data_IF_699938969234
#
_entry.id   IF_699938969234
#
_cell.length_a   1.000
_cell.length_b   1.000
_cell.length_c   1.000
_cell.angle_alpha   90.00
_cell.angle_beta   90.00
_cell.angle_gamma   90.00
#
_symmetry.space_group_name_H-M   'P 1'
#
loop_
_entity.id
_entity.type
_entity.pdbx_description
1 polymer ?
#
# COMPACT_ATOMS: atom_id res chain seq x y z
N UNK A 1 -9.23 -4.68 -17.82
CA UNK A 1 -8.81 -3.69 -16.44
C UNK A 1 -7.88 -4.06 -15.83
N UNK A 2 -6.92 -3.71 -15.37
CA UNK A 2 -5.28 -4.56 -14.56
C UNK A 2 -4.51 -3.82 -14.08
N UNK A 3 -3.99 -4.07 -13.18
CA UNK A 3 -3.61 -2.92 -11.78
C UNK A 3 -1.56 -3.30 -12.82
N UNK A 4 -1.11 -2.03 -12.91
CA UNK A 4 0.30 -2.11 -13.50
C UNK A 4 0.95 -1.16 -12.62
N UNK A 5 2.40 -1.45 -12.27
CA UNK A 5 3.19 -0.52 -11.88
C UNK A 5 4.22 0.25 -12.36
N UNK A 6 5.41 -0.44 -13.05
CA UNK A 6 6.25 0.23 -13.91
C UNK A 6 5.81 0.54 -15.30
N UNK A 7 4.83 -0.29 -15.49
CA UNK A 7 4.47 -0.42 -17.22
C UNK A 7 5.42 -1.41 -17.86
N UNK A 8 6.46 -1.97 -17.24
CA UNK A 8 7.61 -3.00 -17.86
C UNK A 8 7.20 -3.85 -18.27
N UNK A 9 6.13 -4.79 -17.86
CA UNK A 9 5.57 -5.95 -18.66
C UNK A 9 4.42 -5.74 -19.37
N UNK A 10 4.07 -4.29 -19.58
CA UNK A 10 2.96 -4.65 -20.74
C UNK A 10 4.09 -4.04 -21.81
N UNK A 11 4.94 -3.05 -21.85
CA UNK A 11 5.95 -3.39 -23.03
C UNK A 11 6.57 -4.26 -23.40
N UNK A 12 7.10 -4.86 -23.13
CA UNK A 12 7.42 -6.24 -23.27
C UNK A 12 6.53 -7.12 -23.96
N UNK A 13 5.43 -7.08 -23.60
CA UNK A 13 4.33 -8.07 -24.26
C UNK A 13 3.42 -6.41 -25.38
N UNK A 14 4.59 -5.83 -25.96
CA UNK A 14 3.62 -4.68 -27.03
C UNK A 14 2.50 -4.39 -26.45
N UNK A 15 2.15 -4.02 -25.56
CA UNK A 15 0.80 -3.43 -24.93
C UNK A 15 1.50 -1.93 -24.36
N UNK A 16 0.37 -1.37 -24.44
CA UNK A 16 0.18 0.13 -23.66
C UNK A 16 -0.94 0.43 -22.96
N UNK A 17 -0.68 1.23 -21.41
CA UNK A 17 -1.69 2.09 -21.10
C UNK A 17 -2.63 2.95 -21.99
N UNK A 18 -3.72 2.87 -21.64
CA UNK A 18 -5.17 3.68 -22.70
C UNK A 18 -5.54 4.58 -21.99
N UNK A 19 -5.50 4.01 -20.80
CA UNK A 19 -6.53 5.24 -19.63
C UNK A 19 -6.09 4.53 -18.46
N UNK A 20 -5.45 5.42 -17.55
CA UNK A 20 -5.18 5.32 -15.53
C UNK A 20 -6.89 5.88 -15.24
N UNK A 21 -6.80 4.61 -14.32
CA UNK A 21 -8.39 5.04 -13.80
C UNK A 21 -7.78 5.87 -12.53
N UNK A 22 -7.02 5.18 -11.60
CA UNK A 22 -6.98 5.75 -10.13
C UNK A 22 -5.09 5.43 -9.83
N UNK A 23 -4.64 5.53 -8.69
CA UNK A 23 -3.52 5.17 -7.88
C UNK A 23 -3.89 4.55 -7.11
N UNK A 24 -3.57 3.24 -6.53
CA UNK A 24 -3.57 2.51 -5.17
C UNK A 24 -2.63 2.81 -4.56
N UNK A 25 -2.64 2.51 -3.09
CA UNK A 25 -1.95 2.13 -2.20
C UNK A 25 -2.25 1.03 -1.11
N UNK A 26 -1.17 0.35 -0.48
CA UNK A 26 -1.32 -0.63 0.56
C UNK A 26 -2.35 0.02 1.52
N UNK A 27 -2.99 -0.12 2.53
CA UNK A 27 -3.44 0.28 3.81
C UNK A 27 -3.72 -1.00 4.17
N UNK A 28 -3.26 -0.53 5.90
CA UNK A 28 -3.25 -1.09 7.42
C UNK A 28 -4.70 -1.03 7.94
N UNK A 29 -5.55 -1.96 7.70
CA UNK A 29 -7.07 -2.51 7.86
C UNK A 29 -7.09 -3.11 8.90
N UNK A 30 -8.29 -2.96 9.93
CA UNK A 30 -8.60 -3.23 11.10
C UNK A 30 -10.00 -3.80 11.13
N UNK A 31 -10.15 -4.81 11.88
CA UNK A 31 -11.73 -5.00 11.85
C UNK A 31 -12.33 -4.15 13.12
N UNK A 32 -13.46 -3.55 12.90
CA UNK A 32 -13.89 -2.93 14.47
C UNK A 32 -14.14 -2.97 15.18
N UNK A 33 -14.80 -4.53 15.15
CA UNK A 33 -15.11 -5.11 16.58
C UNK A 33 -13.54 -5.45 17.85
N UNK A 34 -12.19 -6.00 16.50
CA UNK A 34 -11.59 -6.29 17.45
C UNK A 34 -10.43 -5.19 17.54
N UNK A 35 -10.77 -3.84 17.23
CA UNK A 35 -9.86 -2.80 17.32
C UNK A 35 -10.31 -2.10 18.72
N UNK A 36 -11.60 -2.00 18.33
CA UNK A 36 -12.20 -1.79 20.07
C UNK A 36 -11.60 -2.34 21.35
N UNK A 37 -11.35 -3.86 21.27
CA UNK A 37 -11.06 -4.61 22.20
C UNK A 37 -9.50 -4.69 22.20
N UNK A 38 -9.11 -4.55 21.36
CA UNK A 38 -6.92 -4.65 20.95
C UNK A 38 -6.70 -3.23 21.11
N UNK A 39 -7.12 -2.03 20.78
CA UNK A 39 -6.50 -1.03 20.51
C UNK A 39 -4.89 -0.98 21.08
N UNK A 40 -4.78 -0.89 21.88
CA UNK A 40 -3.34 -0.97 22.47
C UNK A 40 -2.45 -1.59 22.06
N UNK A 41 -2.71 -2.52 21.65
CA UNK A 41 -2.04 -3.72 20.11
C UNK A 41 -1.99 -3.09 18.90
N UNK A 42 -2.64 -2.83 18.46
CA UNK A 42 -3.24 -2.15 17.24
C UNK A 42 -2.79 -0.90 16.72
N UNK A 43 -2.53 0.05 17.49
CA UNK A 43 -1.98 1.12 17.51
C UNK A 43 -0.55 1.33 18.00
N UNK A 44 -0.03 0.35 18.62
CA UNK A 44 1.69 -0.16 18.89
C UNK A 44 1.94 -0.78 17.18
N UNK A 45 1.48 -1.76 16.94
CA UNK A 45 1.80 -2.01 15.36
C UNK A 45 1.44 -0.85 14.19
N UNK A 46 0.92 -0.29 14.22
CA UNK A 46 0.16 1.13 13.63
C UNK A 46 2.12 1.94 13.51
N UNK A 47 1.85 2.23 14.86
CA UNK A 47 3.44 3.05 14.67
C UNK A 47 4.71 2.46 14.42
N UNK A 48 4.86 1.44 15.41
CA UNK A 48 6.00 0.68 14.46
C UNK A 48 5.86 0.68 12.75
N UNK A 49 4.76 0.50 12.39
CA UNK A 49 4.40 0.60 10.28
C UNK A 49 5.18 2.24 9.87
N UNK A 50 4.56 3.11 10.91
CA UNK A 50 4.61 4.24 10.16
C UNK A 50 6.33 4.71 10.60
N UNK A 51 7.30 4.37 11.30
CA UNK A 51 8.04 4.67 11.52
C UNK A 51 9.04 3.73 10.50
N UNK A 52 8.63 2.38 10.32
CA UNK A 52 9.34 1.94 8.95
C UNK A 52 9.25 2.88 7.62
N UNK A 53 7.97 3.31 7.70
CA UNK A 53 7.68 3.85 6.42
C UNK A 53 8.43 4.91 6.06
N UNK A 54 8.73 5.90 7.19
CA UNK A 54 9.41 7.14 7.30
C UNK A 54 10.86 6.64 6.96
N UNK A 55 11.57 5.77 7.74
CA UNK A 55 13.08 5.54 7.35
C UNK A 55 13.24 4.70 6.21
N UNK A 56 12.00 4.26 5.34
CA UNK A 56 11.94 3.67 4.18
C UNK A 56 12.00 5.29 3.37
N UNK A 57 11.42 6.32 3.14
CA UNK A 57 11.18 7.50 2.89
C UNK A 57 12.54 8.16 2.61
N UNK A 58 13.01 8.32 3.93
CA UNK A 58 14.69 8.68 3.96
C UNK A 58 15.87 8.36 3.53
N UNK A 59 15.82 7.11 3.39
CA UNK A 59 16.88 5.88 2.80
C UNK A 59 16.57 6.10 1.20
N UNK A 60 15.46 6.41 0.34
CA UNK A 60 15.38 6.41 -0.84
C UNK A 60 15.76 7.95 -1.79
#
# INVERSE_FOLDING_TARGET
MDIVETGTTLRENGLKVVTEFMPISARFIANKASYQFKHAEMDTMLEKLRVELQNKEEAK
#
